data_IF_265448250500
#
_entry.id   IF_265448250500
#
_cell.length_a   1.000
_cell.length_b   1.000
_cell.length_c   1.000
_cell.angle_alpha   90.00
_cell.angle_beta   90.00
_cell.angle_gamma   90.00
#
_symmetry.space_group_name_H-M   'P 1'
#
loop_
_entity.id
_entity.type
_entity.pdbx_description
1 polymer ?
#
# COMPACT_ATOMS: atom_id res chain seq x y z
N UNK A 1 25.32 24.55 93.93
CA UNK A 1 26.76 24.32 93.26
C UNK A 1 25.74 23.38 91.75
N UNK A 2 25.71 23.79 90.62
CA UNK A 2 24.64 23.83 89.11
C UNK A 2 25.44 22.51 88.88
N UNK A 3 23.98 21.82 88.72
CA UNK A 3 24.19 20.98 87.63
C UNK A 3 22.74 20.74 86.55
N UNK A 4 23.86 20.93 85.71
CA UNK A 4 22.56 21.21 83.97
C UNK A 4 21.83 19.49 83.86
N UNK A 5 21.13 19.78 83.65
CA UNK A 5 20.61 18.60 82.68
C UNK A 5 20.32 19.07 80.92
N UNK A 6 21.29 18.08 80.38
CA UNK A 6 20.89 18.78 78.84
C UNK A 6 19.92 17.44 78.61
N UNK A 7 19.12 17.94 78.09
CA UNK A 7 17.65 17.47 77.08
C UNK A 7 18.24 17.21 75.75
N UNK A 8 18.75 15.94 75.08
CA UNK A 8 19.14 15.93 74.03
C UNK A 8 17.73 15.82 73.08
N UNK A 9 17.02 16.85 72.30
CA UNK A 9 15.48 16.51 71.47
C UNK A 9 16.36 15.86 70.63
N UNK A 10 15.67 14.07 70.63
CA UNK A 10 16.01 13.83 68.67
C UNK A 10 14.95 14.28 68.58
N UNK A 11 15.53 14.72 67.33
CA UNK A 11 14.33 15.07 66.22
C UNK A 11 14.54 13.95 64.86
N UNK A 12 13.42 13.01 64.98
CA UNK A 12 13.03 11.82 63.71
C UNK A 12 12.57 12.86 62.97
N UNK A 13 13.79 13.34 61.77
CA UNK A 13 13.29 13.35 60.14
C UNK A 13 11.63 12.11 60.16
N UNK A 14 10.92 11.84 59.77
CA UNK A 14 9.94 11.40 59.00
C UNK A 14 10.06 11.59 57.77
N UNK A 15 11.39 11.22 57.03
CA UNK A 15 11.35 10.72 55.90
C UNK A 15 9.87 10.39 54.77
N UNK A 16 9.17 10.76 54.85
CA UNK A 16 7.68 10.75 54.13
C UNK A 16 8.24 9.93 52.51
N UNK A 17 8.66 8.41 52.72
CA UNK A 17 8.71 8.13 51.43
C UNK A 17 7.30 8.23 50.64
N UNK A 18 7.36 9.13 49.93
CA UNK A 18 5.77 9.11 48.84
C UNK A 18 6.28 8.16 47.98
N UNK A 19 5.55 7.14 48.10
CA UNK A 19 5.68 6.34 46.98
C UNK A 19 5.58 7.02 45.38
N UNK A 20 5.98 6.98 44.36
CA UNK A 20 6.02 7.59 43.00
C UNK A 20 4.69 6.56 42.93
N UNK A 21 3.35 6.98 41.92
CA UNK A 21 2.66 5.86 41.54
C UNK A 21 2.99 5.47 40.36
N UNK A 22 2.98 4.12 39.87
CA UNK A 22 3.11 3.63 38.54
C UNK A 22 2.66 4.49 37.43
N UNK A 23 3.33 4.69 36.32
CA UNK A 23 3.24 5.33 35.46
C UNK A 23 1.99 4.67 34.55
N UNK A 24 1.07 6.11 34.37
CA UNK A 24 -0.02 5.69 33.24
C UNK A 24 0.09 4.88 32.07
N UNK A 25 -0.77 4.03 31.62
CA UNK A 25 -0.07 3.91 29.98
C UNK A 25 -0.03 4.67 28.76
N UNK A 26 -0.68 5.86 28.97
CA UNK A 26 -0.48 6.78 28.15
C UNK A 26 1.02 7.55 28.55
N UNK A 27 1.29 7.29 30.00
CA UNK A 27 2.80 7.88 30.06
C UNK A 27 3.74 7.19 29.45
N UNK A 28 3.92 5.35 29.69
CA UNK A 28 4.37 4.63 29.00
C UNK A 28 4.32 4.51 27.50
N UNK A 29 3.19 4.38 27.02
CA UNK A 29 3.08 4.64 25.39
C UNK A 29 4.02 5.93 25.14
N UNK A 30 3.69 7.04 25.86
CA UNK A 30 4.08 8.61 25.26
C UNK A 30 5.81 8.30 25.03
N UNK A 31 5.87 7.26 26.22
CA UNK A 31 7.96 7.43 26.27
C UNK A 31 8.27 6.64 24.95
N UNK A 32 7.66 5.46 24.84
CA UNK A 32 7.57 4.78 23.56
C UNK A 32 7.75 5.21 21.83
N UNK A 33 6.63 6.51 22.00
CA UNK A 33 6.35 6.88 21.02
C UNK A 33 7.52 7.98 20.78
N UNK A 34 8.28 8.86 21.81
CA UNK A 34 9.11 9.27 22.07
C UNK A 34 10.72 9.09 21.31
N UNK A 35 10.61 7.83 22.08
CA UNK A 35 12.09 6.97 21.47
C UNK A 35 11.90 6.49 19.86
N UNK A 36 10.58 6.85 19.23
CA UNK A 36 10.65 6.25 18.20
C UNK A 36 10.71 7.65 17.20
N UNK A 37 10.49 8.51 17.72
CA UNK A 37 10.24 9.76 17.28
C UNK A 37 8.67 9.95 16.14
N UNK A 38 8.10 9.29 17.01
CA UNK A 38 6.31 8.97 16.28
C UNK A 38 5.61 10.74 16.42
N UNK A 39 5.25 10.91 15.09
CA UNK A 39 4.42 11.84 14.94
C UNK A 39 3.18 12.16 14.21
N UNK A 40 1.92 12.62 14.08
CA UNK A 40 1.35 13.12 13.21
C UNK A 40 1.66 13.31 12.07
N UNK A 41 1.36 12.25 10.90
CA UNK A 41 1.13 12.51 9.88
C UNK A 41 1.00 13.43 8.93
N UNK A 42 1.96 14.06 8.04
CA UNK A 42 1.74 14.83 7.03
C UNK A 42 0.43 14.51 6.08
N UNK A 43 -0.32 15.54 5.78
CA UNK A 43 -0.83 15.10 4.84
C UNK A 43 -0.63 15.91 3.44
N UNK A 44 0.36 16.52 3.06
CA UNK A 44 1.01 16.83 2.22
C UNK A 44 0.61 18.14 1.49
N UNK A 45 0.53 18.41 0.06
CA UNK A 45 0.31 19.51 -0.49
C UNK A 45 -0.75 19.34 -0.65
N UNK A 46 -1.73 20.85 -0.68
CA UNK A 46 -3.18 20.76 -1.16
C UNK A 46 -3.02 20.56 -2.74
N UNK A 47 -4.27 19.87 -3.50
CA UNK A 47 -4.10 19.69 -5.33
C UNK A 47 -4.53 20.95 -5.89
N UNK A 48 -4.23 21.19 -7.07
CA UNK A 48 -4.74 22.01 -7.74
C UNK A 48 -6.45 21.36 -8.23
N UNK A 49 -7.61 21.88 -7.96
CA UNK A 49 -8.88 21.12 -8.13
C UNK A 49 -9.22 21.00 -9.35
N UNK A 50 -8.34 21.86 -10.91
CA UNK A 50 -8.56 21.35 -12.35
C UNK A 50 -7.92 19.78 -12.45
N UNK A 51 -6.74 19.95 -12.05
CA UNK A 51 -6.10 18.71 -12.03
C UNK A 51 -6.69 17.81 -10.90
N UNK A 52 -7.31 17.77 -10.15
CA UNK A 52 -8.03 16.26 -9.52
C UNK A 52 -9.07 16.11 -10.30
N UNK A 53 -9.78 17.06 -10.83
CA UNK A 53 -11.10 16.88 -11.41
C UNK A 53 -10.71 16.25 -13.09
N UNK A 54 -9.54 15.89 -13.32
CA UNK A 54 -9.13 15.85 -14.76
C UNK A 54 -8.70 14.19 -14.44
N UNK A 55 -8.03 14.61 -12.93
CA UNK A 55 -7.32 13.26 -12.43
C UNK A 55 -8.62 11.97 -12.21
N UNK A 56 -9.47 12.31 -11.36
CA UNK A 56 -10.71 11.77 -11.09
C UNK A 56 -11.31 11.31 -12.40
N UNK A 57 -11.67 12.17 -13.25
CA UNK A 57 -12.12 11.60 -14.93
C UNK A 57 -11.22 10.29 -15.24
N UNK A 58 -10.03 10.38 -15.04
CA UNK A 58 -9.18 9.45 -15.72
C UNK A 58 -8.49 8.28 -14.77
N UNK A 59 -9.42 8.35 -13.70
CA UNK A 59 -9.00 7.15 -12.28
C UNK A 59 -10.03 6.09 -12.88
N UNK A 60 -11.30 6.60 -13.45
CA UNK A 60 -12.57 5.73 -13.85
C UNK A 60 -12.92 5.73 -14.76
N UNK A 61 -11.83 6.32 -15.87
CA UNK A 61 -12.25 5.91 -17.23
C UNK A 61 -11.96 4.65 -18.08
N UNK A 62 -12.67 4.23 -18.55
CA UNK A 62 -11.97 2.44 -19.17
C UNK A 62 -10.86 3.18 -20.41
N UNK A 63 -10.80 4.44 -20.81
CA UNK A 63 -10.40 4.86 -22.08
C UNK A 63 -8.94 4.78 -21.71
N UNK A 64 -8.43 4.50 -20.86
CA UNK A 64 -6.74 4.32 -20.90
C UNK A 64 -6.76 2.79 -20.73
N UNK A 65 -7.30 1.62 -20.27
CA UNK A 65 -7.28 0.45 -21.07
C UNK A 65 -6.89 -0.01 -22.65
N UNK A 66 -6.50 -1.20 -22.81
CA UNK A 66 -6.29 -1.47 -24.73
C UNK A 66 -7.71 -1.91 -24.98
N UNK A 67 -8.52 -2.70 -24.05
CA UNK A 67 -9.62 -3.25 -23.74
C UNK A 67 -10.76 -2.45 -23.62
N UNK A 68 -10.23 -1.43 -22.93
CA UNK A 68 -11.63 -0.21 -22.66
C UNK A 68 -12.52 -1.13 -22.17
N UNK A 69 -12.47 -1.76 -21.17
CA UNK A 69 -12.79 -2.69 -20.18
C UNK A 69 -12.57 -2.58 -18.59
N UNK A 70 -11.27 -1.89 -18.29
CA UNK A 70 -10.77 -1.69 -16.98
C UNK A 70 -10.31 -0.33 -17.09
N UNK A 71 -9.98 0.03 -15.56
CA UNK A 71 -9.32 1.57 -15.44
C UNK A 71 -8.77 1.13 -14.20
N UNK A 72 -8.38 2.26 -13.76
CA UNK A 72 -7.56 2.53 -12.46
C UNK A 72 -8.41 2.18 -11.06
N UNK A 73 -10.15 2.05 -11.24
CA UNK A 73 -11.36 2.00 -10.08
C UNK A 73 -11.21 0.84 -10.07
N UNK A 74 -11.55 -0.09 -10.88
CA UNK A 74 -11.20 -1.33 -10.72
C UNK A 74 -10.42 -1.96 -9.84
N UNK A 75 -9.29 -1.79 -9.67
CA UNK A 75 -8.31 -2.31 -8.99
C UNK A 75 -8.46 -1.71 -8.07
N UNK A 76 -8.52 -0.35 -7.74
CA UNK A 76 -8.53 0.40 -6.43
C UNK A 76 -9.69 1.48 -6.28
N UNK A 77 -10.81 0.28 -6.00
CA UNK A 77 -11.57 0.94 -5.61
C UNK A 77 -12.45 1.43 -4.79
N UNK A 78 -12.96 2.36 -4.72
CA UNK A 78 -12.97 3.74 -3.07
C UNK A 78 -13.85 2.47 -2.31
N UNK A 79 -15.19 1.68 -2.59
CA UNK A 79 -15.48 0.78 -1.91
C UNK A 79 -15.06 -0.11 -1.45
N UNK A 80 -13.71 -0.46 -1.60
CA UNK A 80 -13.07 -1.59 -1.15
C UNK A 80 -11.97 -1.00 -0.39
N UNK A 81 -11.75 -0.04 -0.15
CA UNK A 81 -10.73 1.05 0.96
C UNK A 81 -9.80 1.12 -0.50
N UNK A 82 -10.00 1.57 -1.34
CA UNK A 82 -8.98 1.51 -2.38
C UNK A 82 -7.90 0.42 -3.15
N UNK A 83 -8.34 -0.86 -2.55
CA UNK A 83 -8.26 -2.27 -3.16
C UNK A 83 -8.87 -2.73 -4.12
N UNK A 84 -8.58 -3.97 -4.48
CA UNK A 84 -9.98 -4.56 -5.20
C UNK A 84 -10.61 -5.63 -4.50
N UNK A 85 -10.13 -6.14 -3.03
CA UNK A 85 -11.04 -7.13 -2.53
C UNK A 85 -10.29 -8.45 -2.86
N UNK A 86 -9.44 -8.75 -3.71
CA UNK A 86 -9.01 -9.99 -4.36
C UNK A 86 -8.01 -10.30 -3.90
N UNK A 87 -7.47 -11.55 -3.97
CA UNK A 87 -5.60 -12.76 -3.31
C UNK A 87 -5.11 -11.83 -4.39
N UNK A 88 -5.65 -12.53 -5.88
CA UNK A 88 -4.54 -11.49 -6.68
C UNK A 88 -5.57 -11.04 -8.11
N UNK A 89 -4.87 -9.75 -8.58
CA UNK A 89 -5.81 -8.97 -9.51
C UNK A 89 -6.43 -9.16 -10.64
N UNK A 90 -7.33 -9.18 -11.46
CA UNK A 90 -7.65 -9.68 -12.74
C UNK A 90 -7.38 -8.71 -13.78
N UNK A 91 -6.94 -8.49 -15.00
CA UNK A 91 -6.41 -7.29 -15.25
C UNK A 91 -7.75 -6.82 -16.49
N UNK A 92 -7.28 -6.80 -17.87
CA UNK A 92 -8.14 -6.78 -19.32
C UNK A 92 -9.08 -7.89 -19.43
N UNK A 93 -10.20 -8.34 -19.93
CA UNK A 93 -11.07 -9.23 -19.69
C UNK A 93 -11.64 -9.52 -18.90
N UNK A 94 -11.62 -9.25 -17.25
CA UNK A 94 -12.27 -9.45 -16.47
C UNK A 94 -13.59 -8.73 -16.47
N UNK A 95 -14.41 -9.94 -15.92
CA UNK A 95 -15.65 -8.70 -15.83
C UNK A 95 -16.57 -8.89 -14.16
N UNK A 96 -17.11 -7.69 -14.13
CA UNK A 96 -17.00 -7.61 -12.34
C UNK A 96 -16.16 -6.84 -11.57
N UNK A 97 -16.79 -6.05 -10.33
CA UNK A 97 -15.88 -5.65 -9.63
C UNK A 97 -15.62 -6.58 -8.22
N UNK A 98 -14.34 -6.22 -7.67
CA UNK A 98 -13.83 -6.75 -6.29
C UNK A 98 -14.26 -8.42 -6.23
N UNK A 99 -14.70 -8.72 -5.04
CA UNK A 99 -14.61 -10.39 -4.96
C UNK A 99 -15.58 -10.72 -5.71
N UNK A 100 -16.71 -10.13 -6.37
CA UNK A 100 -17.25 -10.83 -7.72
C UNK A 100 -16.82 -10.82 -9.23
N UNK A 101 -15.49 -9.84 -9.14
CA UNK A 101 -14.62 -10.14 -10.71
C UNK A 101 -14.38 -11.64 -10.72
N UNK A 102 -14.60 -11.94 -12.02
CA UNK A 102 -14.10 -13.47 -12.67
C UNK A 102 -13.32 -12.81 -13.60
N UNK A 103 -12.51 -14.34 -13.68
CA UNK A 103 -11.67 -14.40 -14.78
C UNK A 103 -12.19 -14.08 -16.68
N UNK A 104 -11.90 -13.73 -16.92
CA UNK A 104 -12.15 -13.87 -18.93
C UNK A 104 -11.40 -15.21 -18.86
N UNK A 105 -12.18 -15.34 -20.56
CA UNK A 105 -11.78 -16.35 -20.77
C UNK A 105 -9.79 -16.61 -21.68
N UNK A 106 -9.48 -17.41 -21.27
CA UNK A 106 -7.72 -17.17 -21.49
C UNK A 106 -7.28 -16.33 -20.81
N UNK A 107 -7.81 -15.41 -19.90
CA UNK A 107 -6.88 -14.85 -18.27
C UNK A 107 -6.57 -15.38 -17.96
N UNK A 108 -5.34 -14.73 -17.12
CA UNK A 108 -4.60 -15.16 -15.96
C UNK A 108 -4.79 -14.10 -14.77
N UNK A 109 -4.41 -14.40 -13.55
CA UNK A 109 -4.40 -13.32 -12.49
C UNK A 109 -3.38 -12.57 -12.83
N UNK A 110 -3.04 -11.48 -12.22
CA UNK A 110 -1.57 -10.44 -12.05
C UNK A 110 -0.93 -11.05 -10.37
N UNK A 111 0.36 -10.98 -10.63
CA UNK A 111 1.01 -11.21 -10.32
C UNK A 111 0.78 -11.65 -8.61
N UNK A 112 0.30 -10.15 -8.45
CA UNK A 112 0.03 -9.58 -7.12
C UNK A 112 -1.32 -9.55 -6.48
N UNK A 113 -1.62 -9.15 -4.94
CA UNK A 113 -2.48 -8.21 -4.89
C UNK A 113 -2.17 -6.86 -4.75
N UNK A 114 -3.20 -6.29 -5.36
CA UNK A 114 -3.31 -4.87 -5.30
C UNK A 114 -3.31 -3.96 -4.04
N UNK A 115 -2.50 -3.06 -3.51
CA UNK A 115 -2.25 -2.55 -2.58
C UNK A 115 -3.46 -1.40 -2.41
N UNK A 116 -3.90 -0.73 -1.31
CA UNK A 116 -4.39 0.64 -0.95
C UNK A 116 -3.90 1.65 -1.05
N UNK A 117 -3.90 2.95 -2.14
CA UNK A 117 -3.43 4.02 -1.96
C UNK A 117 -3.55 5.48 -1.44
N UNK A 118 -3.94 5.26 0.23
CA UNK A 118 -4.52 6.01 1.12
C UNK A 118 -2.75 6.75 1.98
N UNK A 119 -3.06 8.09 1.73
CA UNK A 119 -1.69 9.07 2.22
C UNK A 119 -0.63 9.06 1.18
N UNK A 120 -0.84 8.01 0.35
CA UNK A 120 0.30 8.58 -0.47
C UNK A 120 1.06 9.80 -1.11
N UNK A 121 0.41 11.35 -0.76
CA UNK A 121 0.99 11.96 -1.18
C UNK A 121 1.60 12.80 0.16
N UNK A 122 1.95 12.11 1.18
CA UNK A 122 2.96 12.28 2.17
C UNK A 122 4.37 12.95 1.46
N UNK A 123 4.66 14.17 1.59
CA UNK A 123 5.99 14.62 1.52
C UNK A 123 7.42 13.44 1.28
N UNK A 124 7.31 12.30 3.15
CA UNK A 124 8.33 11.25 3.18
C UNK A 124 7.74 10.30 1.95
N UNK A 125 6.88 10.13 0.87
CA UNK A 125 6.56 8.89 0.69
C UNK A 125 7.65 9.16 -0.91
N UNK A 126 8.05 7.93 -1.16
CA UNK A 126 9.41 8.06 -2.26
C UNK A 126 9.06 6.71 -3.04
N UNK A 127 8.56 5.62 -2.30
CA UNK A 127 8.76 4.06 -2.76
C UNK A 127 7.59 3.52 -3.49
N UNK A 128 7.23 3.09 -4.74
CA UNK A 128 5.94 2.37 -5.31
C UNK A 128 6.40 1.16 -5.91
N UNK A 129 5.14 0.30 -5.63
CA UNK A 129 5.07 -1.09 -6.17
C UNK A 129 5.51 -1.63 -4.78
N UNK A 130 5.11 -3.35 -4.75
CA UNK A 130 6.13 -4.20 -3.69
C UNK A 130 7.16 -4.51 -3.93
N UNK A 131 7.89 -4.60 -4.87
CA UNK A 131 9.53 -4.83 -5.31
C UNK A 131 10.26 -3.42 -5.25
N UNK A 132 9.40 -2.15 -5.06
CA UNK A 132 10.21 -1.10 -5.06
C UNK A 132 10.85 -0.19 -6.33
N UNK A 133 10.40 -1.12 -7.47
CA UNK A 133 10.69 -1.00 -8.72
C UNK A 133 10.64 0.92 -9.31
N UNK A 134 9.70 1.41 -8.90
CA UNK A 134 9.34 2.99 -8.87
C UNK A 134 10.02 3.81 -7.49
N UNK A 135 11.02 4.54 -7.63
CA UNK A 135 11.46 5.02 -6.55
C UNK A 135 11.84 6.98 -7.02
N UNK A 136 12.07 7.21 -6.07
CA UNK A 136 12.15 9.01 -6.14
C UNK A 136 13.78 9.09 -4.99
N UNK A 137 14.40 9.68 -5.54
CA UNK A 137 16.03 10.10 -4.52
C UNK A 137 15.95 11.77 -3.88
N UNK A 138 16.46 11.76 -3.77
CA UNK A 138 17.15 12.84 -2.59
C UNK A 138 17.25 14.10 -3.54
N UNK A 139 17.91 13.45 -4.78
CA UNK A 139 18.32 14.15 -6.03
C UNK A 139 16.83 15.02 -7.03
N UNK A 140 15.80 14.65 -6.83
CA UNK A 140 14.99 14.29 -7.49
C UNK A 140 14.84 13.49 -8.73
N UNK A 141 15.59 12.74 -8.53
CA UNK A 141 15.79 11.78 -10.00
C UNK A 141 14.83 10.62 -9.50
N UNK A 142 14.10 10.28 -10.55
CA UNK A 142 13.73 8.84 -10.78
C UNK A 142 13.89 7.30 -11.04
N UNK A 143 14.28 6.47 -10.08
CA UNK A 143 14.47 4.64 -10.77
C UNK A 143 13.35 4.13 -10.93
N UNK A 144 13.29 3.79 -12.32
CA UNK A 144 11.58 3.18 -12.86
C UNK A 144 11.96 2.02 -13.66
N UNK A 145 10.89 0.99 -14.28
CA UNK A 145 11.35 0.26 -15.29
C UNK A 145 11.68 0.59 -16.57
N UNK A 146 11.30 1.72 -16.62
CA UNK A 146 11.21 3.14 -18.33
C UNK A 146 12.50 3.29 -18.60
N UNK A 147 13.69 3.08 -17.21
CA UNK A 147 14.77 4.47 -17.38
C UNK A 147 14.87 5.38 -17.99
N UNK A 148 15.82 5.64 -19.11
CA UNK A 148 15.64 6.85 -19.94
C UNK A 148 14.62 7.16 -20.87
N UNK A 149 13.65 6.21 -21.02
CA UNK A 149 12.36 6.56 -21.72
C UNK A 149 11.71 7.34 -20.61
N UNK A 150 11.64 7.50 -19.34
CA UNK A 150 10.29 8.25 -18.38
C UNK A 150 10.57 9.71 -18.88
N UNK A 151 9.42 10.25 -19.32
CA UNK A 151 9.76 11.47 -19.52
C UNK A 151 9.77 12.62 -18.34
N UNK A 152 10.57 13.66 -18.34
CA UNK A 152 10.78 14.50 -17.86
C UNK A 152 8.79 15.16 -17.00
N UNK A 153 9.23 15.85 -15.33
CA UNK A 153 7.84 16.56 -15.11
C UNK A 153 6.75 15.89 -14.73
N UNK A 154 6.90 14.65 -14.14
CA UNK A 154 6.57 14.22 -12.90
C UNK A 154 6.68 14.95 -11.57
N UNK A 155 5.66 15.27 -11.03
CA UNK A 155 5.61 15.71 -9.95
C UNK A 155 5.76 14.83 -8.44
N UNK A 156 5.42 13.85 -8.51
CA UNK A 156 6.01 12.68 -7.06
C UNK A 156 6.36 11.33 -7.96
N UNK A 157 6.61 10.69 -7.13
CA UNK A 157 6.24 9.39 -7.09
C UNK A 157 5.64 8.55 -7.28
N UNK A 158 4.09 8.59 -6.81
CA UNK A 158 3.07 8.48 -7.54
C UNK A 158 2.69 8.43 -8.76
N UNK A 159 2.78 9.82 -9.20
CA UNK A 159 2.87 10.52 -10.69
C UNK A 159 4.00 9.01 -11.68
N UNK A 160 4.77 8.92 -10.80
CA UNK A 160 5.71 8.31 -11.63
C UNK A 160 5.12 6.71 -11.73
N UNK A 161 4.35 6.02 -10.51
CA UNK A 161 3.91 4.74 -10.58
C UNK A 161 2.32 5.27 -11.57
N UNK A 162 1.85 6.13 -11.88
CA UNK A 162 0.94 5.86 -12.74
C UNK A 162 1.46 5.86 -13.99
N UNK A 163 2.46 5.55 -14.89
CA UNK A 163 2.46 6.05 -15.90
C UNK A 163 2.74 4.30 -15.96
N UNK A 164 2.69 3.01 -15.32
CA UNK A 164 3.16 2.11 -15.55
C UNK A 164 1.80 1.10 -16.07
N UNK A 165 0.33 1.30 -15.01
CA UNK A 165 -0.53 0.16 -15.21
C UNK A 165 -1.09 0.27 -16.78
N UNK A 166 -0.88 1.53 -17.28
CA UNK A 166 -1.08 1.18 -19.07
C UNK A 166 -0.42 0.24 -19.86
N UNK A 167 0.75 0.02 -19.42
CA UNK A 167 2.00 -0.71 -20.13
C UNK A 167 1.55 -1.79 -20.20
N UNK A 168 1.46 -2.37 -18.58
CA UNK A 168 1.48 -3.91 -18.33
C UNK A 168 0.11 -4.86 -19.01
N UNK A 169 0.48 -5.54 -19.63
CA UNK A 169 -0.16 -6.64 -20.37
C UNK A 169 -1.05 -7.58 -19.51
N UNK A 170 -0.87 -7.40 -18.35
CA UNK A 170 -1.34 -8.49 -17.24
C UNK A 170 -2.47 -7.36 -16.71
N UNK A 171 -2.31 -6.20 -16.96
CA UNK A 171 -3.02 -4.79 -16.14
C UNK A 171 -4.03 -4.78 -16.76
N UNK A 172 -3.64 -3.22 -17.71
CA UNK A 172 -4.59 -2.38 -18.67
C UNK A 172 -4.42 -2.66 -19.72
N UNK A 173 -2.90 -2.84 -20.22
CA UNK A 173 -3.13 -3.14 -21.60
C UNK A 173 -3.55 -4.21 -22.65
N UNK A 174 -3.99 -5.37 -21.81
CA UNK A 174 -4.31 -6.30 -22.81
C UNK A 174 -2.58 -6.70 -23.63
N UNK A 175 -3.30 -7.79 -24.63
CA UNK A 175 -2.48 -8.72 -25.55
C UNK A 175 -3.17 -8.85 -27.04
N UNK A 176 -1.58 -8.78 -27.57
CA UNK A 176 -1.98 -9.24 -29.12
C UNK A 176 -3.22 -9.84 -29.88
N UNK A 177 -4.03 -9.31 -30.56
CA UNK A 177 -5.21 -9.90 -30.60
C UNK A 177 -6.03 -9.58 -30.11
N UNK A 178 -6.67 -9.24 -28.76
CA UNK A 178 -7.80 -8.78 -28.40
C UNK A 178 -8.24 -7.75 -28.84
N UNK A 179 -9.65 -8.14 -29.00
CA UNK A 179 -10.24 -6.71 -29.01
C UNK A 179 -10.98 -5.58 -27.92
N UNK A 180 -11.53 -5.04 -28.12
CA UNK A 180 -11.87 -3.53 -27.21
C UNK A 180 -13.64 -3.90 -27.03
N UNK A 181 -14.34 -3.18 -25.82
CA UNK A 181 -15.55 -3.22 -25.92
C UNK A 181 -16.52 -3.22 -27.31
N UNK A 182 -15.59 -2.11 -28.34
CA UNK A 182 -16.48 -2.10 -29.66
C UNK A 182 -16.32 -3.30 -30.71
N UNK A 183 -15.34 -4.31 -30.20
CA UNK A 183 -15.44 -5.51 -30.91
C UNK A 183 -14.41 -4.88 -31.80
N UNK A 184 -13.32 -3.80 -31.88
CA UNK A 184 -12.26 -2.97 -32.72
C UNK A 184 -11.35 -3.58 -31.94
N UNK A 185 -10.00 -3.69 -33.06
CA UNK A 185 -8.89 -4.36 -32.44
C UNK A 185 -8.14 -3.56 -31.13
N UNK A 186 -7.82 -4.02 -30.19
CA UNK A 186 -7.07 -3.29 -29.58
C UNK A 186 -5.45 -3.33 -29.87
N UNK A 187 -5.54 -1.59 -30.35
CA UNK A 187 -4.50 -1.04 -30.91
C UNK A 187 -2.85 -1.00 -29.70
N UNK A 188 -3.52 -1.23 -28.51
CA UNK A 188 -2.12 -1.49 -27.75
C UNK A 188 -1.50 -2.25 -27.29
N UNK A 189 -2.46 -3.73 -27.65
CA UNK A 189 -1.93 -5.10 -27.67
C UNK A 189 -0.84 -5.64 -28.67
N UNK A 190 -0.31 -4.38 -29.36
CA UNK A 190 0.52 -4.83 -30.27
C UNK A 190 1.91 -4.54 -29.76
N UNK A 191 1.88 -3.59 -28.91
CA UNK A 191 3.41 -3.19 -28.29
C UNK A 191 3.72 -4.31 -27.49
N UNK A 192 5.35 -4.72 -27.43
CA UNK A 192 5.85 -5.69 -26.02
C UNK A 192 5.81 -4.62 -24.64
N UNK A 193 5.86 -5.37 -23.25
CA UNK A 193 6.08 -4.36 -22.17
C UNK A 193 7.31 -3.50 -22.11
N UNK A 194 8.28 -2.96 -22.97
CA UNK A 194 9.32 -2.51 -22.91
C UNK A 194 9.32 -1.51 -24.10
N UNK A 195 8.14 -1.30 -24.97
CA UNK A 195 7.64 -0.05 -25.78
C UNK A 195 6.67 1.01 -25.03
N UNK A 196 8.00 1.60 -23.89
CA UNK A 196 7.23 2.23 -23.09
C UNK A 196 6.40 3.87 -23.50
N UNK A 197 7.35 3.90 -24.23
CA UNK A 197 7.14 5.49 -25.01
C UNK A 197 5.99 5.95 -26.52
N UNK A 198 6.25 4.51 -27.01
CA UNK A 198 4.67 4.35 -27.92
C UNK A 198 3.35 3.98 -27.14
N UNK A 199 3.44 3.48 -26.18
CA UNK A 199 2.39 2.95 -25.50
C UNK A 199 1.73 4.18 -24.80
N UNK A 200 2.76 5.05 -24.13
CA UNK A 200 2.07 6.61 -23.74
C UNK A 200 2.03 7.30 -24.58
N UNK A 201 2.03 7.53 -26.04
CA UNK A 201 1.63 8.63 -26.59
C UNK A 201 0.58 7.82 -27.38
N UNK A 202 0.54 6.44 -27.51
CA UNK A 202 -0.82 5.89 -28.67
C UNK A 202 -2.37 6.26 -27.09
N UNK A 203 -1.88 6.40 -26.01
CA UNK A 203 -2.73 6.19 -24.73
C UNK A 203 -3.21 7.67 -24.57
N UNK A 204 -2.39 8.69 -25.07
CA UNK A 204 -2.65 10.03 -25.31
C UNK A 204 -3.05 10.63 -26.19
N UNK A 205 -2.81 10.28 -27.29
CA UNK A 205 -3.81 10.48 -28.69
C UNK A 205 -4.66 10.42 -28.54
N UNK A 206 -4.91 8.65 -27.93
CA UNK A 206 -6.41 8.71 -27.86
C UNK A 206 -6.78 9.88 -26.94
N UNK A 207 -6.81 10.35 -25.79
CA UNK A 207 -7.31 11.21 -24.81
C UNK A 207 -7.26 12.29 -25.43
N UNK A 208 -6.51 13.44 -26.44
CA UNK A 208 -6.54 14.05 -26.98
C UNK A 208 -7.72 13.84 -27.91
N UNK A 209 -8.03 12.86 -28.39
CA UNK A 209 -9.45 12.98 -29.57
C UNK A 209 -10.67 13.10 -29.18
N UNK A 210 -10.71 13.23 -27.58
CA UNK A 210 -11.93 13.88 -27.23
C UNK A 210 -12.02 14.87 -26.62
N UNK A 211 -13.11 15.76 -27.16
CA UNK A 211 -12.92 17.08 -26.86
C UNK A 211 -13.28 17.40 -25.40
N UNK A 212 -14.05 16.64 -24.41
CA UNK A 212 -13.96 16.48 -23.10
C UNK A 212 -12.79 16.72 -22.34
N UNK A 213 -11.88 15.46 -23.07
CA UNK A 213 -10.61 15.57 -21.92
C UNK A 213 -9.87 16.82 -22.70
N UNK A 214 -9.46 17.04 -23.82
CA UNK A 214 -9.22 18.62 -24.00
C UNK A 214 -9.38 19.44 -23.54
N UNK A 215 -10.71 19.66 -22.99
CA UNK A 215 -10.92 20.99 -21.78
C UNK A 215 -10.68 20.39 -20.81
N UNK A 216 -10.82 19.34 -20.20
CA UNK A 216 -10.11 18.95 -18.91
C UNK A 216 -8.56 19.24 -18.66
N UNK A 217 -8.19 18.88 -19.71
CA UNK A 217 -6.38 19.05 -19.91
C UNK A 217 -6.12 20.58 -19.98
N UNK A 218 -6.80 21.58 -20.71
CA UNK A 218 -6.75 22.84 -20.93
C UNK A 218 -6.77 23.65 -19.43
N UNK A 219 -7.91 23.36 -18.51
CA UNK A 219 -8.09 23.62 -17.25
C UNK A 219 -7.15 23.37 -15.98
N UNK A 220 -6.62 22.06 -16.21
CA UNK A 220 -5.38 21.69 -15.50
C UNK A 220 -3.87 22.12 -15.78
N UNK A 221 -3.96 22.65 -17.07
CA UNK A 221 -2.24 22.68 -17.64
C UNK A 221 -2.57 24.14 -18.14
N UNK A 222 -3.66 25.64 -18.27
CA UNK A 222 -3.40 26.53 -19.22
C UNK A 222 -2.24 26.69 -20.09
N UNK A 223 -1.00 26.71 -19.51
CA UNK A 223 0.16 27.27 -20.05
C UNK A 223 0.74 26.20 -20.96
N UNK A 224 0.44 24.83 -21.05
CA UNK A 224 0.73 23.79 -22.10
C UNK A 224 -0.35 23.57 -23.16
N UNK A 225 0.23 23.65 -24.60
CA UNK A 225 -0.21 23.13 -25.42
C UNK A 225 -0.39 21.76 -25.84
N UNK A 226 -1.74 21.53 -26.30
CA UNK A 226 -2.39 20.01 -26.88
C UNK A 226 -1.59 19.14 -27.14
N UNK A 227 -0.29 20.12 -28.69
CA UNK A 227 0.25 18.62 -29.09
C UNK A 227 1.62 19.20 -28.20
N UNK A 228 1.74 19.25 -27.09
CA UNK A 228 3.05 19.08 -25.83
C UNK A 228 2.52 18.65 -24.78
N UNK A 229 1.15 17.79 -24.74
CA UNK A 229 0.83 17.24 -23.53
C UNK A 229 1.19 15.59 -24.18
N UNK A 230 2.22 15.30 -23.27
CA UNK A 230 2.24 13.78 -23.35
C UNK A 230 1.68 13.05 -21.66
N UNK A 231 2.17 12.01 -21.60
CA UNK A 231 1.42 11.33 -20.62
C UNK A 231 1.48 11.37 -18.86
N UNK A 232 2.70 11.68 -18.81
CA UNK A 232 3.17 12.25 -17.61
C UNK A 232 1.98 14.00 -16.95
N UNK A 233 1.39 14.03 -17.64
CA UNK A 233 0.17 15.01 -17.71
C UNK A 233 -0.82 14.31 -16.89
N UNK A 234 -1.58 13.23 -17.77
CA UNK A 234 -2.11 12.24 -17.14
C UNK A 234 -1.55 11.71 -15.92
N UNK A 235 -0.83 11.22 -15.97
CA UNK A 235 -0.33 10.39 -14.15
C UNK A 235 0.15 11.54 -13.76
N UNK A 236 0.32 13.02 -13.40
CA UNK A 236 0.19 13.84 -12.65
C UNK A 236 -1.48 14.14 -12.19
N UNK A 237 -1.68 14.00 -13.02
CA UNK A 237 -3.48 14.56 -12.85
C UNK A 237 -3.98 13.27 -12.26
N UNK A 238 -3.61 12.11 -12.07
CA UNK A 238 -4.10 10.90 -11.84
C UNK A 238 -3.73 11.13 -10.00
N UNK A 239 -1.98 11.38 -10.01
CA UNK A 239 -1.97 11.64 -8.73
C UNK A 239 -2.30 12.16 -8.20
N UNK A 240 -2.78 13.63 -8.50
CA UNK A 240 -3.51 14.42 -7.95
C UNK A 240 -5.06 14.34 -7.38
N UNK A 241 -5.42 13.37 -8.48
CA UNK A 241 -7.01 13.14 -7.68
C UNK A 241 -6.60 11.63 -5.99
N UNK A 242 -5.55 11.12 -6.22
CA UNK A 242 -5.92 9.83 -5.57
C UNK A 242 -4.93 10.39 -3.97
N UNK A 243 -4.26 11.68 -3.71
CA UNK A 243 -3.61 12.59 -2.82
C UNK A 243 -4.53 13.36 -2.45
N UNK A 244 -5.86 14.09 -3.01
CA UNK A 244 -6.77 14.36 -2.53
C UNK A 244 -7.92 13.57 -2.41
N UNK A 245 -8.17 12.68 -2.64
CA UNK A 245 -9.15 11.77 -2.62
C UNK A 245 -9.32 10.58 -1.52
N UNK A 246 -7.57 10.06 -1.32
CA UNK A 246 -7.23 8.77 -0.16
C UNK A 246 -6.74 9.71 1.15
N UNK A 247 -6.05 10.69 1.14
CA UNK A 247 -5.95 11.31 2.34
C UNK A 247 -6.65 11.22 3.61
N UNK A 248 -6.76 10.04 4.30
CA UNK A 248 -7.16 9.96 5.53
C UNK A 248 -6.13 10.04 6.63
N UNK A 249 -6.67 10.91 8.03
CA UNK A 249 -6.02 11.86 8.88
C UNK A 249 -6.41 12.34 10.24
N UNK A 250 -7.65 11.07 10.20
CA UNK A 250 -8.76 10.94 11.95
C UNK A 250 -9.00 9.26 12.10
N UNK A 251 -7.70 8.87 12.36
CA UNK A 251 -8.28 7.74 12.98
C UNK A 251 -7.80 7.72 14.52
N UNK A 252 -8.82 7.39 15.44
CA UNK A 252 -7.99 7.10 16.53
C UNK A 252 -6.57 6.95 17.29
N UNK A 253 -6.02 6.81 16.25
CA UNK A 253 -4.51 6.63 16.59
C UNK A 253 -4.18 8.33 16.31
N UNK A 254 -4.39 8.96 15.27
CA UNK A 254 -4.00 10.23 14.43
C UNK A 254 -4.86 11.32 16.01
N UNK A 255 -5.94 11.23 16.44
CA UNK A 255 -6.73 11.88 17.56
C UNK A 255 -6.01 11.79 18.99
N UNK A 256 -5.30 10.41 19.46
CA UNK A 256 -4.48 10.91 20.44
C UNK A 256 -2.97 10.76 20.17
N UNK A 257 -2.27 11.10 19.33
CA UNK A 257 -0.76 11.58 18.57
C UNK A 257 -1.40 13.09 19.13
N UNK A 258 -2.45 13.61 18.58
CA UNK A 258 -2.90 15.28 19.05
C UNK A 258 -3.63 15.27 19.95
N UNK A 259 -3.47 14.46 21.23
CA UNK A 259 -3.92 14.98 22.21
C UNK A 259 -4.99 14.40 23.23
N UNK A 260 -5.48 13.31 22.22
CA UNK A 260 -7.18 13.23 23.14
C UNK A 260 -6.21 11.84 23.32
N UNK A 261 -5.82 11.42 24.67
CA UNK A 261 -5.49 9.94 25.27
C UNK A 261 -7.28 9.10 25.49
N UNK A 262 -8.00 9.44 25.42
CA UNK A 262 -9.52 8.61 25.39
C UNK A 262 -9.59 8.44 23.81
N UNK A 263 -8.70 8.47 22.96
CA UNK A 263 -8.61 8.31 21.53
C UNK A 263 -8.32 6.46 21.76
N UNK A 264 -7.86 6.33 22.45
CA UNK A 264 -7.70 4.76 22.43
C UNK A 264 -8.33 4.26 23.34
N UNK A 265 -8.46 2.75 23.23
CA UNK A 265 -9.26 1.72 24.46
C UNK A 265 -7.98 1.43 25.21
N UNK A 266 -7.66 0.87 26.53
CA UNK A 266 -6.31 0.42 27.10
C UNK A 266 -5.74 -0.38 26.21
N UNK A 267 -6.75 -1.57 25.64
CA UNK A 267 -6.00 -2.99 24.49
C UNK A 267 -5.58 -2.03 23.05
N UNK A 268 -5.83 -1.09 22.86
CA UNK A 268 -4.92 -0.35 22.04
C UNK A 268 -3.66 0.27 22.54
N UNK A 269 -3.57 0.67 23.39
CA UNK A 269 -2.72 1.45 24.12
C UNK A 269 -1.72 0.50 24.65
N UNK A 270 -1.99 -1.05 24.89
CA UNK A 270 -0.98 -2.04 25.20
C UNK A 270 -0.59 -2.68 23.87
N UNK A 271 -1.22 -3.12 23.08
CA UNK A 271 -0.71 -3.05 21.73
C UNK A 271 -0.20 -2.12 20.98
N UNK A 272 -0.28 -0.73 21.16
CA UNK A 272 1.31 -0.07 20.45
C UNK A 272 2.38 -0.06 21.22
N UNK A 273 2.28 -0.29 22.60
CA UNK A 273 3.65 -0.48 23.72
C UNK A 273 4.20 -1.83 22.91
N UNK A 274 3.61 -2.91 22.58
CA UNK A 274 4.28 -3.69 22.45
C UNK A 274 4.78 -4.31 20.89
N UNK A 275 3.76 -3.13 19.74
CA UNK A 275 4.04 -2.53 18.55
C UNK A 275 5.69 -2.24 18.34
N UNK A 276 5.45 -1.02 19.17
CA UNK A 276 6.92 -0.40 19.87
C UNK A 276 7.90 -0.70 20.55
N UNK A 277 7.83 -2.28 21.03
CA UNK A 277 8.75 -2.51 21.94
C UNK A 277 8.88 -3.97 21.79
N UNK A 278 8.14 -4.89 22.25
CA UNK A 278 9.07 -6.60 22.48
C UNK A 278 8.35 -7.27 21.39
N UNK A 279 6.99 -6.73 20.76
CA UNK A 279 6.96 -7.46 19.30
C UNK A 279 7.42 -6.72 17.87
N UNK A 280 8.57 -5.72 18.21
CA UNK A 280 9.53 -5.48 17.19
C UNK A 280 8.82 -4.87 15.66
N UNK A 281 7.55 -4.78 15.89
CA UNK A 281 6.77 -4.14 14.40
C UNK A 281 7.56 -3.13 13.76
N UNK A 282 7.79 -1.98 14.60
CA UNK A 282 8.02 -0.72 14.48
C UNK A 282 10.13 -0.93 13.43
N UNK A 283 10.09 -1.75 13.79
CA UNK A 283 11.46 -1.89 12.69
C UNK A 283 11.62 -1.76 11.49
N UNK A 284 10.45 -2.37 10.94
CA UNK A 284 10.03 -2.36 9.43
C UNK A 284 8.68 -0.90 9.11
N UNK A 285 7.86 -1.41 10.49
CA UNK A 285 6.84 -0.56 9.94
C UNK A 285 6.85 0.80 10.97
N UNK A 286 8.00 1.70 10.72
CA UNK A 286 8.67 2.43 11.80
C UNK A 286 8.35 4.43 11.12
N UNK A 287 8.66 5.24 11.98
CA UNK A 287 7.80 6.16 11.60
C UNK A 287 6.07 6.71 11.39
N UNK A 288 6.25 8.35 10.88
CA UNK A 288 4.69 8.81 10.92
C UNK A 288 3.76 7.71 9.83
N UNK A 289 4.35 6.85 8.85
CA UNK A 289 3.95 6.48 7.47
C UNK A 289 3.29 4.98 8.00
N UNK A 290 4.06 4.46 9.53
CA UNK A 290 4.03 3.57 10.06
C UNK A 290 5.05 2.29 8.15
N UNK A 291 5.59 2.65 7.87
CA UNK A 291 6.93 2.25 6.68
C UNK A 291 7.78 2.25 6.85
N UNK A 292 9.16 1.53 6.77
CA UNK A 292 10.19 2.37 6.27
C UNK A 292 10.62 2.46 4.92
N UNK A 293 9.63 2.01 4.19
CA UNK A 293 9.78 1.55 2.70
C UNK A 293 10.67 0.86 1.77
N UNK A 294 11.31 0.17 2.62
CA UNK A 294 12.17 -0.66 2.23
C UNK A 294 11.76 -2.01 1.69
N UNK A 295 12.52 -3.26 1.68
CA UNK A 295 11.98 -4.48 1.09
C UNK A 295 12.79 -5.67 1.99
N UNK A 296 11.95 -6.35 2.35
CA UNK A 296 12.18 -7.06 3.48
C UNK A 296 11.60 -9.41 2.87
N UNK A 297 11.92 -9.41 3.19
CA UNK A 297 11.64 -11.02 3.12
C UNK A 297 11.19 -11.58 4.29
N UNK A 298 9.68 -11.58 4.58
CA UNK A 298 9.31 -12.02 5.84
C UNK A 298 9.09 -13.64 5.23
N UNK A 299 9.16 -14.41 4.41
CA UNK A 299 8.75 -15.79 3.71
C UNK A 299 7.63 -16.08 3.78
N UNK A 300 6.49 -15.05 2.73
CA UNK A 300 5.58 -15.00 2.82
C UNK A 300 5.07 -16.03 1.24
N UNK A 301 4.23 -17.27 1.67
CA UNK A 301 4.25 -18.28 0.61
C UNK A 301 3.98 -17.91 -0.66
N UNK A 302 4.86 -18.60 -2.04
CA UNK A 302 4.53 -18.07 -3.19
C UNK A 302 3.21 -18.53 -3.88
N UNK A 303 2.38 -17.62 -4.20
CA UNK A 303 1.40 -18.03 -4.84
C UNK A 303 1.26 -17.38 -5.75
N UNK A 304 0.30 -18.34 -6.56
CA UNK A 304 -0.16 -17.49 -8.10
C UNK A 304 0.81 -17.89 -8.82
N UNK A 305 0.77 -17.26 -10.42
CA UNK A 305 1.16 -16.98 -11.92
C UNK A 305 3.05 -16.62 -11.32
N UNK A 306 3.44 -16.06 -10.61
CA UNK A 306 4.79 -15.50 -10.54
C UNK A 306 4.85 -14.14 -11.40
N UNK A 307 6.10 -13.65 -11.21
CA UNK A 307 6.55 -12.60 -12.39
C UNK A 307 7.45 -13.16 -13.39
N UNK A 308 7.77 -12.58 -14.47
CA UNK A 308 8.72 -12.49 -15.53
C UNK A 308 9.73 -14.35 -15.87
N UNK A 309 10.31 -14.44 -15.86
CA UNK A 309 11.22 -15.39 -16.46
C UNK A 309 11.43 -16.53 -15.53
N UNK A 310 10.73 -15.96 -13.90
CA UNK A 310 10.89 -17.18 -13.00
C UNK A 310 9.80 -17.46 -12.24
N UNK A 311 8.72 -17.18 -13.22
CA UNK A 311 7.75 -17.77 -13.09
C UNK A 311 7.71 -19.31 -12.68
N UNK A 312 6.60 -19.77 -11.97
CA UNK A 312 6.14 -19.06 -11.32
C UNK A 312 6.24 -18.40 -9.94
N UNK A 313 8.06 -17.88 -9.93
CA UNK A 313 7.97 -17.16 -8.79
C UNK A 313 7.98 -15.71 -8.57
N UNK A 314 8.00 -15.21 -7.86
CA UNK A 314 7.94 -13.74 -7.93
C UNK A 314 9.04 -13.47 -6.57
N UNK A 315 10.51 -13.13 -7.67
CA UNK A 315 11.78 -12.85 -6.38
C UNK A 315 11.49 -11.57 -6.26
N UNK A 316 10.62 -10.60 -6.30
CA UNK A 316 10.76 -9.24 -5.63
C UNK A 316 11.28 -8.21 -5.74
N UNK A 317 11.61 -7.56 -4.94
CA UNK A 317 13.06 -7.10 -4.99
C UNK A 317 14.00 -6.97 -5.73
N UNK A 318 13.96 -8.83 -5.45
CA UNK A 318 15.62 -9.54 -5.66
C UNK A 318 15.76 -9.27 -7.35
N UNK A 319 14.50 -9.22 -8.52
CA UNK A 319 14.41 -9.24 -9.87
C UNK A 319 15.18 -8.00 -10.36
N UNK A 320 14.77 -6.61 -9.22
CA UNK A 320 14.91 -5.11 -9.95
C UNK A 320 16.26 -5.11 -9.42
N UNK A 321 17.29 -5.89 -8.45
CA UNK A 321 18.54 -5.65 -8.27
C UNK A 321 19.53 -6.90 -8.93
N UNK A 322 19.09 -7.70 -9.56
CA UNK A 322 19.40 -9.22 -10.40
C UNK A 322 20.40 -9.57 -8.98
N UNK A 323 19.89 -9.61 -7.73
CA UNK A 323 20.28 -10.34 -6.51
C UNK A 323 19.88 -11.51 -5.81
N UNK A 324 20.35 -12.02 -5.48
CA UNK A 324 20.09 -13.79 -4.47
C UNK A 324 19.64 -13.06 -3.72
N UNK A 325 20.30 -11.85 -2.89
CA UNK A 325 20.15 -11.67 -1.14
C UNK A 325 18.39 -10.57 -1.15
N UNK A 326 18.09 -10.08 -2.66
CA UNK A 326 16.96 -9.25 -2.45
C UNK A 326 15.94 -10.19 -2.64
N UNK A 327 15.88 -11.96 -2.94
CA UNK A 327 14.58 -12.56 -3.52
C UNK A 327 13.63 -12.64 -2.26
N UNK A 328 12.44 -12.88 -2.53
CA UNK A 328 11.60 -12.68 -1.60
C UNK A 328 11.00 -11.90 -1.02
N UNK A 329 12.08 -10.64 -1.54
CA UNK A 329 11.95 -9.09 -0.16
C UNK A 329 10.94 -8.64 -1.01
N UNK A 330 9.80 -8.22 -0.38
CA UNK A 330 9.05 -6.97 -0.68
C UNK A 330 8.79 -6.08 0.08
N UNK A 331 8.23 -4.83 -0.28
CA UNK A 331 8.12 -3.25 0.01
C UNK A 331 7.51 -3.50 1.87
N UNK A 332 8.09 -3.03 2.53
CA UNK A 332 6.95 -2.64 3.65
C UNK A 332 5.53 -1.80 3.63
N UNK A 333 4.18 -2.48 3.84
CA UNK A 333 3.71 -1.66 3.42
C UNK A 333 2.87 -0.69 4.56
N UNK A 334 2.40 0.32 4.36
CA UNK A 334 1.96 1.04 5.26
C UNK A 334 0.72 0.42 6.00
N UNK A 335 0.61 0.59 7.56
CA UNK A 335 -0.48 0.15 8.19
C UNK A 335 -1.64 0.70 8.11
N UNK A 336 -1.42 2.11 7.96
CA UNK A 336 -2.92 3.10 8.12
C UNK A 336 -4.09 2.73 7.35
N UNK A 337 -5.11 2.08 7.38
CA UNK A 337 -6.77 1.76 7.28
C UNK A 337 -6.29 0.09 6.75
N UNK A 338 -5.33 -0.74 7.54
CA UNK A 338 -4.88 -1.70 7.25
C UNK A 338 -5.74 -2.97 8.06
N UNK A 339 -6.92 -2.83 8.74
CA UNK A 339 -8.32 -3.61 9.10
C UNK A 339 -9.21 -3.46 8.00
N UNK A 340 -9.31 -2.68 6.85
CA UNK A 340 -10.18 -3.05 5.87
C UNK A 340 -9.60 -3.19 4.58
N UNK A 341 -8.20 -3.62 4.99
CA UNK A 341 -7.79 -3.78 3.30
C UNK A 341 -7.41 -5.38 3.00
N UNK A 342 -7.75 -6.16 2.99
CA UNK A 342 -8.05 -7.36 3.17
C UNK A 342 -8.48 -8.20 1.46
N UNK A 343 -7.36 -8.73 0.78
CA UNK A 343 -7.00 -9.78 1.32
C UNK A 343 -5.38 -9.07 2.07
N UNK A 344 -4.27 -10.02 2.48
CA UNK A 344 -3.15 -9.62 3.17
C UNK A 344 -1.94 -9.89 2.26
N UNK A 345 -0.56 -9.39 2.84
CA UNK A 345 0.49 -9.69 1.92
C UNK A 345 0.80 -9.34 0.18
N UNK A 346 1.79 -9.15 -0.53
CA UNK A 346 1.85 -9.11 -1.46
C UNK A 346 1.28 -9.56 -2.74
N UNK A 347 0.63 -10.86 -2.44
CA UNK A 347 -0.28 -11.83 -3.27
C UNK A 347 -1.41 -12.12 -2.64
N UNK A 348 -1.59 -11.51 -1.33
CA UNK A 348 -3.12 -11.58 -0.84
C UNK A 348 -3.01 -13.36 0.20
N UNK A 349 -1.69 -13.67 0.90
CA UNK A 349 -1.56 -14.97 0.94
C UNK A 349 -2.82 -15.39 2.45
N UNK A 350 -3.12 -14.82 2.60
CA UNK A 350 -4.00 -14.35 4.10
C UNK A 350 -5.34 -13.63 4.39
N UNK A 351 -6.48 -14.36 4.54
CA UNK A 351 -8.08 -13.60 4.73
C UNK A 351 -7.91 -12.48 5.91
N UNK A 352 -7.53 -12.78 6.93
CA UNK A 352 -7.66 -11.92 8.00
C UNK A 352 -6.67 -11.04 8.34
N UNK A 353 -6.64 -10.14 9.16
CA UNK A 353 -5.69 -9.35 9.71
C UNK A 353 -4.38 -10.37 11.09
N UNK A 354 -5.53 -10.96 11.38
CA UNK A 354 -4.76 -12.07 12.62
C UNK A 354 -3.88 -12.98 12.26
N UNK A 355 -4.40 -13.46 11.11
CA UNK A 355 -3.69 -14.28 10.43
C UNK A 355 -2.11 -14.10 9.93
N UNK A 356 -2.10 -12.49 9.12
CA UNK A 356 -1.20 -11.81 9.10
C UNK A 356 -0.14 -11.61 10.04
N UNK A 357 -0.67 -10.99 10.84
CA UNK A 357 0.02 -10.71 12.25
C UNK A 357 0.59 -12.18 12.90
N UNK A 358 0.05 -13.22 13.11
CA UNK A 358 1.00 -14.71 13.49
C UNK A 358 1.71 -14.98 12.36
N UNK A 359 1.69 -14.99 11.14
CA UNK A 359 2.61 -14.92 10.23
C UNK A 359 3.90 -14.25 10.30
N UNK A 360 4.02 -13.01 10.66
CA UNK A 360 4.86 -12.24 11.61
C UNK A 360 5.75 -12.67 13.00
N UNK A 361 4.97 -12.90 13.47
CA UNK A 361 5.11 -13.50 14.73
C UNK A 361 6.57 -15.25 14.72
N UNK A 362 5.90 -15.86 14.18
CA UNK A 362 6.81 -16.91 13.68
C UNK A 362 6.47 -17.40 11.77
N UNK A 363 7.61 -16.84 10.94
CA UNK A 363 6.91 -16.41 9.66
C UNK A 363 7.70 -18.00 9.02
N UNK A 364 8.78 -18.79 9.32
CA UNK A 364 9.30 -20.10 9.49
C UNK A 364 7.97 -21.30 9.87
N UNK A 365 7.62 -21.02 10.87
CA UNK A 365 6.45 -21.87 11.07
C UNK A 365 5.45 -21.90 10.38
N UNK A 366 4.86 -20.44 9.88
CA UNK A 366 3.64 -20.39 8.92
C UNK A 366 3.33 -20.90 7.71
N UNK A 367 5.37 -20.49 7.10
CA UNK A 367 5.32 -20.77 5.70
C UNK A 367 5.19 -22.57 5.77
N UNK A 368 5.93 -23.22 6.46
CA UNK A 368 5.77 -24.45 6.62
C UNK A 368 4.51 -25.37 6.57
N UNK A 369 3.39 -24.51 7.03
CA UNK A 369 2.25 -25.24 7.67
C UNK A 369 0.86 -24.89 7.22
N UNK A 370 1.69 -24.04 6.05
CA UNK A 370 0.32 -23.41 4.34
C UNK A 370 -0.20 -23.86 4.59
N UNK A 371 -1.39 -23.87 4.04
CA UNK A 371 -2.35 -24.62 3.73
C UNK A 371 -3.12 -24.20 2.41
N UNK A 372 -3.04 -23.58 1.39
CA UNK A 372 -3.79 -22.90 0.76
C UNK A 372 -5.19 -23.18 0.32
N UNK A 373 -5.52 -24.31 0.78
CA UNK A 373 -7.37 -24.69 1.04
C UNK A 373 -8.07 -23.82 2.12
N UNK A 374 -7.14 -23.53 3.05
CA UNK A 374 -7.77 -22.76 4.25
C UNK A 374 -7.60 -21.07 4.20
N UNK A 375 -6.84 -20.93 3.18
CA UNK A 375 -6.40 -19.42 2.80
C UNK A 375 -7.35 -18.64 1.77
N UNK A 376 -6.86 -20.21 0.34
CA UNK A 376 -7.14 -18.90 -0.85
C UNK A 376 -8.78 -19.78 -1.38
N UNK A 377 -9.29 -18.89 -2.22
CA UNK A 377 -10.38 -19.32 -3.00
C UNK A 377 -10.15 -20.29 -4.14
N UNK A 378 -11.29 -21.27 -4.44
CA UNK A 378 -10.67 -22.24 -4.90
C UNK A 378 -10.42 -22.27 -6.36
N UNK A 379 -10.20 -21.12 -6.76
CA UNK A 379 -9.69 -20.76 -8.73
C UNK A 379 -8.47 -20.71 -8.28
N UNK A 380 -7.57 -20.43 -6.98
CA UNK A 380 -6.21 -20.18 -6.76
C UNK A 380 -5.82 -21.37 -6.32
N UNK A 381 -6.89 -22.60 -6.12
CA UNK A 381 -6.35 -23.86 -5.26
C UNK A 381 -4.97 -24.96 -6.30
N UNK A 382 -3.91 -25.17 -6.35
CA UNK A 382 -2.54 -25.66 -6.83
C UNK A 382 -1.64 -24.58 -7.18
N UNK A 383 -1.92 -23.34 -6.85
CA UNK A 383 -1.20 -22.01 -7.41
C UNK A 383 0.11 -21.92 -6.02
N UNK A 384 -0.08 -22.71 -5.04
CA UNK A 384 1.14 -22.42 -3.95
C UNK A 384 1.86 -23.08 -4.18
N UNK A 385 3.50 -22.69 -4.28
CA UNK A 385 4.81 -23.55 -4.31
C UNK A 385 4.97 -23.97 -3.76
N UNK A 386 4.68 -25.18 -3.40
CA UNK A 386 4.99 -26.08 -1.74
C UNK A 386 6.66 -26.71 -1.58
N UNK A 387 7.48 -26.57 -2.68
CA UNK A 387 9.09 -27.24 -2.95
C UNK A 387 10.06 -27.00 -1.79
N UNK A 388 10.73 -28.30 -1.16
CA UNK A 388 10.90 -28.08 0.12
C UNK A 388 12.33 -27.45 -0.32
N UNK A 389 12.80 -27.51 -1.39
CA UNK A 389 14.21 -26.93 -1.69
C UNK A 389 13.89 -25.03 -1.37
N UNK A 390 12.37 -24.91 -2.40
CA UNK A 390 12.54 -23.21 -2.53
C UNK A 390 11.89 -23.18 -1.07
N UNK A 391 11.14 -23.53 -0.10
CA UNK A 391 11.15 -23.19 1.48
C UNK A 391 12.26 -22.95 2.09
N UNK A 392 12.97 -23.84 1.72
CA UNK A 392 14.91 -23.58 2.49
C UNK A 392 15.47 -22.58 1.99
N UNK A 393 15.43 -22.37 0.47
CA UNK A 393 15.36 -20.77 -0.02
C UNK A 393 15.33 -19.93 0.45
N UNK A 394 13.79 -19.54 0.77
CA UNK A 394 13.24 -18.43 0.94
C UNK A 394 13.35 -18.46 2.47
N UNK A 395 13.78 -19.41 3.36
CA UNK A 395 14.32 -19.13 4.76
C UNK A 395 15.55 -18.51 5.01
N UNK A 396 16.45 -18.83 3.90
CA UNK A 396 17.83 -18.39 3.76
C UNK A 396 17.68 -17.02 3.59
N UNK A 397 17.30 -16.32 2.85
CA UNK A 397 17.03 -15.45 2.80
C UNK A 397 15.96 -14.29 3.78
N UNK A 398 15.88 -14.73 4.55
CA UNK A 398 14.71 -14.29 5.65
C UNK A 398 14.98 -13.26 6.42
N UNK A 399 14.99 -12.41 6.39
CA UNK A 399 15.12 -10.81 7.54
C UNK A 399 15.27 -11.18 8.43
N UNK A 400 16.66 -10.95 9.09
CA UNK A 400 16.68 -11.40 10.74
C UNK A 400 15.57 -10.24 11.75
N UNK A 401 15.41 -9.34 11.43
CA UNK A 401 14.60 -8.46 12.21
C UNK A 401 13.05 -8.61 12.35
N UNK A 402 12.78 -9.73 11.81
CA UNK A 402 10.81 -10.01 11.79
C UNK A 402 10.72 -11.23 12.77
N UNK A 403 11.57 -11.26 13.48
CA UNK A 403 11.08 -12.24 14.97
C UNK A 403 11.14 -10.80 16.10
N UNK A 404 9.87 -11.40 16.98
CA UNK A 404 9.78 -10.88 18.25
C UNK A 404 10.48 -11.19 19.27
N UNK A 405 10.91 -10.38 19.69
CA UNK A 405 12.07 -10.21 21.17
C UNK A 405 11.93 -11.96 21.71
N UNK A 406 10.12 -11.91 22.20
CA UNK A 406 9.69 -12.99 22.63
C UNK A 406 8.74 -13.77 22.19
N UNK A 407 8.07 -14.56 22.49
CA UNK A 407 7.00 -15.07 22.10
C UNK A 407 5.49 -14.47 22.61
N UNK A 408 4.63 -14.11 22.01
CA UNK A 408 3.62 -13.32 22.00
C UNK A 408 2.49 -14.56 22.88
N UNK A 409 1.28 -14.22 23.54
CA UNK A 409 0.36 -14.79 24.06
C UNK A 409 -0.91 -14.59 23.09
N UNK A 410 -2.20 -15.27 22.92
CA UNK A 410 -3.03 -14.87 22.71
C UNK A 410 -3.86 -13.36 23.10
N UNK A 411 -3.55 -13.47 24.10
CA UNK A 411 -3.69 -11.91 24.77
C UNK A 411 -3.35 -11.00 24.00
N UNK A 412 -1.82 -11.08 24.01
CA UNK A 412 -1.24 -9.60 23.57
C UNK A 412 -1.44 -9.85 22.20
N UNK A 413 -1.22 -10.58 21.30
CA UNK A 413 -1.73 -10.57 19.97
C UNK A 413 -3.34 -9.67 19.77
N UNK A 414 -4.54 -10.21 20.59
CA UNK A 414 -5.55 -9.12 20.82
C UNK A 414 -5.48 -7.70 21.05
N UNK A 415 -4.70 -7.13 21.88
CA UNK A 415 -3.69 -6.33 22.20
C UNK A 415 -3.74 -5.40 20.92
N UNK A 416 -2.45 -6.24 20.38
CA UNK A 416 -1.73 -5.92 18.68
C UNK A 416 -3.09 -5.58 17.57
N UNK A 417 -4.34 -6.41 17.70
CA UNK A 417 -5.05 -6.06 16.70
C UNK A 417 -5.73 -5.01 17.10
N UNK A 418 -6.26 -5.25 18.49
CA UNK A 418 -6.66 -3.73 18.86
C UNK A 418 -6.35 -2.36 18.24
N UNK A 419 -4.42 -2.22 18.82
CA UNK A 419 -4.14 -1.31 18.16
C UNK A 419 -4.09 -1.17 16.33
N UNK A 420 -4.39 -1.85 15.78
CA UNK A 420 -4.15 -2.05 14.19
C UNK A 420 -5.54 -1.74 13.63
N UNK A 421 -6.69 -2.03 14.27
CA UNK A 421 -7.71 -1.31 14.06
C UNK A 421 -8.03 0.11 14.65
N UNK A 422 -7.42 0.23 15.69
CA UNK A 422 -6.79 1.70 15.96
C UNK A 422 -6.41 2.72 14.87
N UNK A 423 -5.44 2.30 13.72
CA UNK A 423 -5.61 2.98 12.51
C UNK A 423 -6.13 3.05 11.11
N UNK A 424 -7.79 2.99 11.55
CA UNK A 424 -8.46 2.74 10.40
C UNK A 424 -9.35 4.79 10.49
N UNK A 425 -9.35 4.55 9.62
CA UNK A 425 -9.99 6.14 9.60
C UNK A 425 -11.72 5.60 9.31
N UNK A 426 -12.76 6.51 10.23
CA UNK A 426 -14.31 5.67 9.91
C UNK A 426 -14.31 6.13 8.45
N UNK A 427 -13.67 7.41 7.59
CA UNK A 427 -14.34 8.10 6.25
C UNK A 427 -13.84 6.82 5.54
N UNK A 428 -13.21 5.91 5.77
CA UNK A 428 -12.85 4.74 4.65
C UNK A 428 -13.90 3.74 4.35
N UNK A 429 -15.21 3.86 4.84
CA UNK A 429 -16.28 3.43 4.79
C UNK A 429 -17.64 4.06 3.95
N UNK A 430 -16.98 5.54 3.70
CA UNK A 430 -17.88 6.18 3.04
C UNK A 430 -17.33 7.13 1.99
N UNK A 431 -16.63 5.82 0.91
CA UNK A 431 -15.85 6.69 0.11
C UNK A 431 -16.94 6.53 -1.30
N UNK A 432 -17.81 6.48 -1.39
CA UNK A 432 -18.95 6.55 -2.76
C UNK A 432 -19.08 7.81 -3.45
N UNK A 433 -18.93 8.98 -2.66
CA UNK A 433 -18.50 10.20 -3.30
C UNK A 433 -18.12 10.69 -4.01
N UNK A 434 -16.52 9.85 -4.19
CA UNK A 434 -15.36 9.67 -5.32
C UNK A 434 -16.03 9.52 -6.25
N UNK A 435 -16.84 8.23 -6.64
CA UNK A 435 -17.29 7.87 -8.15
C UNK A 435 -18.11 8.51 -9.13
N UNK A 436 -17.56 9.02 -9.47
CA UNK A 436 -18.41 9.79 -11.23
C UNK A 436 -19.57 9.44 -11.37
N UNK A 437 -20.47 9.99 -11.65
CA UNK A 437 -21.82 9.89 -12.67
C UNK A 437 -21.28 9.58 -13.80
N UNK A 438 -21.04 10.01 -14.81
CA UNK A 438 -20.04 9.79 -15.77
C UNK A 438 -18.70 9.90 -15.77
N UNK A 439 -18.06 9.41 -17.02
CA UNK A 439 -17.12 9.41 -17.60
C UNK A 439 -16.71 10.15 -18.96
N UNK A 440 -15.61 10.79 -19.27
CA UNK A 440 -15.91 11.59 -20.97
C UNK A 440 -15.69 10.48 -21.78
N UNK A 441 -14.90 9.40 -21.57
CA UNK A 441 -15.49 8.14 -22.92
C UNK A 441 -16.71 8.02 -23.04
N UNK A 442 -17.58 8.36 -21.85
CA UNK A 442 -19.26 7.51 -21.62
C UNK A 442 -19.00 5.87 -21.57
N UNK A 443 -18.17 5.55 -21.32
CA UNK A 443 -17.76 3.72 -20.88
C UNK A 443 -18.53 4.18 -19.39
N UNK A 444 -18.83 2.71 -19.42
CA UNK A 444 -19.51 2.42 -17.97
C UNK A 444 -18.07 3.14 -16.92
N UNK A 445 -18.58 3.46 -15.89
CA UNK A 445 -18.22 3.52 -14.32
C UNK A 445 -17.80 2.67 -13.64
N UNK A 446 -19.15 2.10 -13.28
CA UNK A 446 -19.14 0.49 -12.88
C UNK A 446 -19.15 -0.88 -13.99
N UNK A 447 -18.42 -1.58 -13.20
CA UNK A 447 -18.36 -2.87 -14.24
C UNK A 447 -19.58 -3.74 -14.39
#
# INVERSE_FOLDING_TARGET
MCYLIYLFLSIVLFAGCTAVAPPSLDDQLQTALDAHQITPLDPGPVQDPAKVALGQALYFDKLLSGNRDISCATCHHPTLASGDGLHLSIGTGGTGLGPQRILGYRRGFIARNAPEVFNRGAPQWTTMFWDSRVMLHEDGRFTTPADDQLPPGLDNVLAAQAMFPVVASAEMRGTYGDLDVYQQTNELGQYSDEDYEAIWASVMARLLASEDYVTLFAAAYPDVPANELGFEYAANAIAAFEIDAFTLLNTPWDQYLAGDMAALSDEAKRGAMLFYGEAGCVRCHSGSLMTDQTAHNIAVPQIGPGKGEEAPLDFGRGRELESQIGRYAFRTPPLRNVAVTAPYMHDGAYNTLQEAVRHHLDPAEALRNYDETMYLPPDLWGSFQDDDRLLVEMLRTLDPQVMPQRPLTDAEIADLLAFLESLTDTAVYNLDYLIPASVPSGLPVSD
#
